data_IF_340327977650
#
_entry.id   IF_340327977650
#
_cell.length_a   1.000
_cell.length_b   1.000
_cell.length_c   1.000
_cell.angle_alpha   90.00
_cell.angle_beta   90.00
_cell.angle_gamma   90.00
#
_symmetry.space_group_name_H-M   'P 1'
#
loop_
_entity.id
_entity.type
_entity.pdbx_description
1 polymer ?
#
# COMPACT_ATOMS: atom_id res chain seq x y z
N UNK A 1 14.77 29.62 -33.58
CA UNK A 1 15.32 28.08 -33.13
C UNK A 1 15.82 27.14 -31.98
N UNK A 2 16.12 27.69 -30.58
CA UNK A 2 15.65 27.16 -29.04
C UNK A 2 14.80 27.08 -28.57
N UNK A 3 13.38 27.32 -29.10
CA UNK A 3 12.26 27.54 -28.30
C UNK A 3 11.76 26.27 -28.99
N UNK A 4 11.77 25.71 -29.55
CA UNK A 4 11.08 24.18 -29.85
C UNK A 4 11.78 22.90 -29.18
N UNK A 5 13.13 23.25 -28.87
CA UNK A 5 13.83 21.90 -28.39
C UNK A 5 13.16 22.01 -26.79
N UNK A 6 12.92 22.61 -26.46
CA UNK A 6 13.08 23.01 -24.93
C UNK A 6 11.39 22.40 -24.59
N UNK A 7 10.44 22.28 -25.55
CA UNK A 7 9.02 22.25 -25.81
C UNK A 7 8.93 20.98 -26.20
N UNK A 8 10.15 20.48 -26.66
CA UNK A 8 10.13 19.12 -27.32
C UNK A 8 10.43 17.94 -25.86
N UNK A 9 11.69 18.61 -25.25
CA UNK A 9 12.25 17.98 -23.58
C UNK A 9 10.82 17.74 -22.49
N UNK A 10 10.17 19.07 -22.67
CA UNK A 10 9.16 18.81 -21.60
C UNK A 10 7.66 17.64 -21.87
N UNK A 11 7.64 17.82 -22.44
CA UNK A 11 6.66 16.78 -23.22
C UNK A 11 6.75 15.26 -23.18
N UNK A 12 8.12 15.07 -23.12
CA UNK A 12 8.96 13.67 -23.19
C UNK A 12 9.90 13.52 -21.80
N UNK A 13 9.41 14.07 -20.99
CA UNK A 13 9.53 13.89 -19.51
C UNK A 13 8.07 13.51 -18.88
N UNK A 14 6.89 14.07 -19.48
CA UNK A 14 5.54 14.05 -18.90
C UNK A 14 5.06 12.55 -18.92
N UNK A 15 5.42 11.96 -19.89
CA UNK A 15 4.96 10.51 -20.28
C UNK A 15 5.43 9.17 -19.94
N UNK A 16 5.78 9.52 -18.90
CA UNK A 16 6.67 8.38 -18.27
C UNK A 16 6.37 8.08 -16.75
N UNK A 17 5.16 8.75 -16.56
CA UNK A 17 4.67 8.55 -15.04
C UNK A 17 3.17 7.12 -15.38
N UNK A 18 3.78 5.88 -15.70
CA UNK A 18 2.98 5.25 -16.35
C UNK A 18 2.39 4.10 -14.90
N UNK A 19 1.50 4.48 -14.60
CA UNK A 19 0.57 3.86 -13.38
C UNK A 19 0.64 2.46 -13.35
N UNK A 20 1.88 1.68 -12.71
CA UNK A 20 1.53 0.65 -12.12
C UNK A 20 1.70 0.17 -10.44
N UNK A 21 0.64 -0.12 -10.17
CA UNK A 21 0.48 -0.80 -8.56
C UNK A 21 2.05 -1.04 -8.10
N UNK A 22 2.45 0.53 -6.96
CA UNK A 22 3.85 0.29 -6.27
C UNK A 22 3.68 -0.48 -5.75
N UNK A 23 4.83 -1.85 -5.46
CA UNK A 23 5.48 -2.70 -4.53
C UNK A 23 6.78 -1.75 -4.55
N UNK A 24 5.94 -1.34 -3.23
CA UNK A 24 7.30 -0.71 -2.34
C UNK A 24 8.01 -1.65 -1.54
N UNK A 25 9.51 -1.92 -2.22
CA UNK A 25 10.34 -2.56 -1.79
C UNK A 25 11.02 -1.86 -0.47
N UNK A 26 10.46 -1.91 0.54
CA UNK A 26 11.55 -1.81 2.04
C UNK A 26 12.65 -2.46 2.38
N UNK A 27 13.79 -2.06 1.84
CA UNK A 27 15.03 -2.55 2.86
C UNK A 27 15.37 -2.42 4.44
N UNK A 28 14.69 -3.37 5.11
CA UNK A 28 15.75 -3.66 6.24
C UNK A 28 16.84 -4.24 6.45
N UNK A 29 17.73 -4.07 7.55
CA UNK A 29 18.68 -5.11 7.84
C UNK A 29 18.11 -6.24 8.04
N UNK A 30 17.12 -6.30 8.48
CA UNK A 30 16.60 -8.01 8.71
C UNK A 30 16.07 -8.63 7.44
N UNK A 31 15.79 -8.03 6.25
CA UNK A 31 15.38 -8.94 5.23
C UNK A 31 14.89 -7.78 4.27
N UNK A 32 13.94 -8.73 3.16
CA UNK A 32 13.29 -7.98 2.01
C UNK A 32 11.94 -7.64 2.98
N UNK A 33 11.55 -6.49 2.73
CA UNK A 33 10.16 -6.32 3.62
C UNK A 33 9.05 -5.48 2.58
N UNK A 34 8.10 -6.96 2.10
CA UNK A 34 7.12 -6.65 0.70
C UNK A 34 5.83 -5.42 1.48
N UNK A 35 5.56 -4.24 0.84
CA UNK A 35 4.05 -3.24 1.47
C UNK A 35 3.28 -3.74 0.01
N UNK A 36 2.09 -3.96 0.42
CA UNK A 36 0.97 -3.63 -0.65
C UNK A 36 0.19 -2.51 -0.59
N UNK A 37 -0.16 -1.93 -0.77
CA UNK A 37 -1.57 -1.09 -1.31
C UNK A 37 -2.61 -1.25 -1.94
N UNK A 38 -3.47 -0.59 -1.43
CA UNK A 38 -4.76 -0.55 -1.94
C UNK A 38 -5.57 0.24 -1.89
N UNK A 39 -6.74 1.25 -2.69
CA UNK A 39 -7.47 1.85 -2.26
C UNK A 39 -8.74 1.60 -2.26
N UNK A 40 -9.43 1.45 -0.91
CA UNK A 40 -10.80 1.66 -0.29
C UNK A 40 -11.89 2.40 -0.68
N UNK A 41 -13.15 2.28 -0.83
CA UNK A 41 -13.49 3.71 -0.32
C UNK A 41 -13.48 3.95 0.99
N UNK A 42 -14.01 5.04 1.59
CA UNK A 42 -13.91 5.30 2.99
C UNK A 42 -14.79 4.91 3.49
N UNK A 43 -15.10 4.27 4.64
CA UNK A 43 -16.29 4.38 5.68
C UNK A 43 -16.55 5.84 6.11
N UNK A 44 -17.94 6.54 5.64
CA UNK A 44 -18.23 7.87 5.96
C UNK A 44 -19.42 7.86 7.05
N UNK A 45 -19.16 8.03 8.31
CA UNK A 45 -20.21 8.28 9.27
C UNK A 45 -21.20 9.41 8.77
N UNK A 46 -22.33 9.36 9.11
CA UNK A 46 -23.63 10.06 8.71
C UNK A 46 -23.50 11.32 9.47
N UNK A 47 -22.86 11.30 10.60
CA UNK A 47 -22.68 12.29 11.53
C UNK A 47 -21.11 13.19 11.51
N UNK A 48 -20.60 12.84 10.63
CA UNK A 48 -18.97 13.08 10.30
C UNK A 48 -19.04 13.00 9.14
N UNK A 49 -19.28 13.96 8.06
CA UNK A 49 -19.34 13.90 6.66
C UNK A 49 -18.08 14.55 6.49
N UNK A 50 -17.08 14.31 5.73
CA UNK A 50 -15.84 14.43 5.33
C UNK A 50 -14.70 13.89 6.23
N UNK A 51 -14.76 13.05 7.16
CA UNK A 51 -13.91 12.37 7.57
C UNK A 51 -14.41 10.87 7.34
N UNK A 52 -12.67 10.23 6.84
CA UNK A 52 -13.08 8.80 7.18
C UNK A 52 -13.11 7.98 8.76
N UNK A 53 -13.89 6.95 8.62
CA UNK A 53 -13.81 6.27 9.89
C UNK A 53 -12.88 4.80 10.00
N UNK A 54 -11.99 5.13 11.03
CA UNK A 54 -11.01 4.38 11.27
C UNK A 54 -11.50 2.91 12.18
N UNK A 55 -12.10 1.54 11.71
CA UNK A 55 -12.47 0.91 12.03
C UNK A 55 -12.32 0.46 13.22
N UNK A 56 -10.55 -0.07 12.89
CA UNK A 56 -9.67 -0.11 14.11
C UNK A 56 -9.83 0.49 15.34
N UNK A 57 -9.75 1.54 15.07
CA UNK A 57 -9.61 2.92 16.40
C UNK A 57 -10.89 3.10 17.08
N UNK A 58 -12.27 2.79 16.43
CA UNK A 58 -13.32 3.35 16.37
C UNK A 58 -13.42 4.91 16.65
N UNK A 59 -12.73 5.24 15.18
CA UNK A 59 -12.52 7.27 15.72
C UNK A 59 -12.44 7.58 14.04
N UNK A 60 -13.17 8.69 14.20
CA UNK A 60 -12.91 9.41 12.75
C UNK A 60 -11.87 10.40 12.35
N UNK A 61 -11.20 9.99 11.07
CA UNK A 61 -9.76 10.47 10.65
C UNK A 61 -9.83 11.71 9.89
N UNK A 62 -9.55 12.99 9.45
CA UNK A 62 -9.39 13.89 8.68
C UNK A 62 -8.53 13.54 7.01
N UNK A 63 -8.86 14.24 6.14
CA UNK A 63 -8.10 13.61 5.23
C UNK A 63 -6.56 14.18 5.66
N UNK A 64 -5.94 13.57 4.90
CA UNK A 64 -4.18 13.37 5.09
C UNK A 64 -3.51 13.07 5.98
N UNK A 65 -4.72 12.20 7.30
CA UNK A 65 -4.18 11.42 8.85
C UNK A 65 -4.14 10.13 7.87
N UNK A 66 -2.84 9.33 8.84
CA UNK A 66 -2.97 8.10 8.78
C UNK A 66 -3.11 7.49 10.31
N UNK A 67 -3.48 6.80 10.02
CA UNK A 67 -3.44 5.34 11.55
C UNK A 67 -3.03 4.37 11.32
N UNK A 68 -3.06 3.89 12.57
CA UNK A 68 -2.35 2.25 12.65
C UNK A 68 -3.51 1.54 12.83
N UNK A 69 -3.10 0.08 12.31
CA UNK A 69 -3.90 -1.38 11.85
C UNK A 69 -4.20 -1.89 13.46
N UNK A 70 -3.52 -1.80 14.62
CA UNK A 70 -3.55 -2.86 15.34
C UNK A 70 -4.62 -3.21 15.62
N UNK A 71 -5.03 -4.33 16.15
CA UNK A 71 -3.83 -5.84 15.71
C UNK A 71 -2.98 -6.14 14.63
N UNK A 72 -3.48 -5.94 13.31
CA UNK A 72 -2.90 -5.75 12.18
C UNK A 72 -1.86 -5.53 11.69
N UNK A 73 -0.50 -6.10 10.99
CA UNK A 73 0.87 -5.08 10.57
C UNK A 73 0.01 -4.10 9.29
N UNK A 74 -0.01 -3.05 9.60
CA UNK A 74 -0.35 -2.02 8.57
C UNK A 74 -0.69 -1.17 8.96
N UNK A 75 -0.71 0.14 8.36
CA UNK A 75 -1.52 1.57 7.92
C UNK A 75 -2.51 1.84 7.14
N UNK A 76 -3.53 2.45 7.77
CA UNK A 76 -4.21 3.14 6.56
C UNK A 76 -4.18 4.74 6.49
N UNK A 77 -4.68 5.11 5.60
CA UNK A 77 -4.73 7.08 5.48
C UNK A 77 -5.76 7.37 4.85
N UNK A 78 -6.29 8.55 5.50
CA UNK A 78 -7.68 8.83 5.24
C UNK A 78 -7.53 10.16 3.57
N UNK A 79 -7.95 9.66 2.04
CA UNK A 79 -7.29 10.05 1.27
C UNK A 79 -8.82 10.84 0.99
N UNK A 80 -8.53 12.08 0.21
CA UNK A 80 -9.41 12.89 -0.74
C UNK A 80 -9.76 12.86 -1.80
N UNK A 81 -10.57 12.38 -2.78
CA UNK A 81 -10.19 12.44 -3.89
C UNK A 81 -9.99 13.35 -4.73
N UNK A 82 -9.55 13.32 -5.76
CA UNK A 82 -9.29 14.95 -6.29
C UNK A 82 -10.33 15.12 -7.45
N UNK A 83 -11.33 14.64 -8.58
CA UNK A 83 -12.14 15.09 -8.98
C UNK A 83 -13.46 15.10 -7.80
N UNK A 84 -13.50 14.47 -7.00
CA UNK A 84 -14.72 14.87 -6.01
C UNK A 84 -14.36 14.81 -4.28
N UNK A 85 -14.60 16.23 -4.40
CA UNK A 85 -14.24 16.22 -2.63
C UNK A 85 -15.22 15.63 -1.65
N UNK A 86 -16.36 15.34 -2.02
CA UNK A 86 -17.31 14.61 -1.63
C UNK A 86 -16.93 13.24 -1.28
N UNK A 87 -16.33 12.61 -1.76
CA UNK A 87 -15.50 11.11 -2.06
C UNK A 87 -14.09 10.95 -0.98
N UNK A 88 -14.24 9.67 -0.16
CA UNK A 88 -13.10 10.19 0.61
C UNK A 88 -12.64 8.67 0.24
N UNK A 89 -11.23 8.15 0.13
CA UNK A 89 -10.48 6.55 -0.04
C UNK A 89 -10.31 6.53 1.63
N UNK A 90 -9.81 5.01 1.85
CA UNK A 90 -8.80 4.45 2.86
C UNK A 90 -7.59 4.02 2.14
N UNK A 91 -6.08 4.43 1.56
CA UNK A 91 -5.64 4.13 1.20
C UNK A 91 -3.94 3.11 2.24
N UNK A 92 -4.83 1.94 2.31
CA UNK A 92 -4.39 0.98 3.05
C UNK A 92 -3.09 0.56 3.00
N UNK A 93 -1.98 0.39 3.50
CA UNK A 93 -0.93 -0.31 3.40
C UNK A 93 -0.17 -1.18 4.29
N UNK A 94 -0.31 -2.64 3.39
CA UNK A 94 0.00 -3.31 4.65
C UNK A 94 1.10 -4.87 4.29
N UNK A 95 1.16 -6.02 4.86
CA UNK A 95 2.12 -7.20 4.40
C UNK A 95 1.47 -8.08 3.49
N UNK A 96 0.35 -7.51 3.10
CA UNK A 96 -0.69 -7.99 1.49
C UNK A 96 -0.38 -9.29 1.87
N UNK A 97 -1.27 -10.29 0.62
CA UNK A 97 -1.09 -11.74 0.57
C UNK A 97 0.16 -12.53 1.23
N UNK A 98 0.19 -13.61 1.84
CA UNK A 98 1.55 -14.29 2.25
C UNK A 98 1.51 -14.78 0.77
N UNK A 99 3.32 -15.09 0.81
CA UNK A 99 3.76 -15.63 -0.49
C UNK A 99 3.21 -17.50 -1.06
N UNK A 100 3.18 -17.53 -2.00
CA UNK A 100 2.57 -18.92 -2.46
C UNK A 100 3.52 -20.45 -1.42
N UNK A 101 2.83 -21.22 -1.28
CA UNK A 101 3.74 -22.22 -0.33
C UNK A 101 4.93 -22.77 -0.70
N UNK A 102 6.16 -22.56 -0.21
CA UNK A 102 7.33 -22.93 -1.08
C UNK A 102 8.35 -24.06 0.28
N UNK A 103 8.24 -25.11 0.25
CA UNK A 103 8.91 -25.69 1.17
C UNK A 103 10.68 -25.36 1.48
N UNK A 104 10.98 -24.68 0.38
CA UNK A 104 12.21 -24.51 0.52
C UNK A 104 12.55 -23.13 1.09
N UNK A 105 10.99 -22.23 1.32
CA UNK A 105 10.76 -21.22 1.63
C UNK A 105 10.64 -21.05 3.61
N UNK A 106 11.35 -20.54 4.39
CA UNK A 106 10.30 -20.42 5.92
C UNK A 106 10.24 -18.88 6.82
N UNK A 107 9.22 -18.87 6.92
CA UNK A 107 9.07 -17.65 7.81
C UNK A 107 10.34 -17.61 9.08
N UNK A 108 11.17 -16.55 9.11
CA UNK A 108 12.15 -16.18 9.86
C UNK A 108 11.28 -15.50 11.17
N UNK A 109 11.29 -16.30 12.09
CA UNK A 109 10.91 -16.36 13.19
C UNK A 109 11.29 -15.27 14.22
N UNK A 110 13.17 -15.64 13.83
CA UNK A 110 13.84 -14.60 14.55
C UNK A 110 13.95 -12.96 14.23
N UNK A 111 13.96 -13.01 12.50
CA UNK A 111 13.81 -11.59 12.09
C UNK A 111 12.58 -11.31 12.23
N UNK A 112 11.11 -11.86 12.27
CA UNK A 112 10.15 -11.20 12.30
C UNK A 112 9.31 -10.96 13.33
N UNK A 113 9.51 -9.18 13.60
CA UNK A 113 8.94 -9.36 15.14
C UNK A 113 7.29 -8.58 14.93
N UNK A 114 5.93 -9.27 14.94
CA UNK A 114 5.15 -9.03 15.14
C UNK A 114 4.65 -7.98 15.50
N UNK A 115 5.48 -7.64 16.89
CA UNK A 115 4.50 -6.44 17.86
C UNK A 115 5.37 -5.01 17.31
N UNK A 116 6.28 -5.40 16.21
CA UNK A 116 6.96 -3.72 15.86
C UNK A 116 5.95 -3.17 14.96
N UNK A 117 6.10 -2.06 14.91
CA UNK A 117 5.77 -1.21 14.54
C UNK A 117 5.62 -1.32 12.65
N UNK A 118 4.48 -0.98 12.13
CA UNK A 118 4.69 -1.38 10.23
C UNK A 118 5.14 -0.08 9.83
N UNK A 119 6.48 -0.70 8.90
CA UNK A 119 6.07 -1.98 8.34
C UNK A 119 6.88 -3.29 8.70
N UNK A 120 7.92 -3.13 9.98
CA UNK A 120 8.18 -3.99 10.63
C UNK A 120 7.65 -4.82 11.70
N UNK A 121 6.55 -5.17 11.81
CA UNK A 121 5.84 -6.47 12.28
C UNK A 121 5.67 -7.07 10.80
N UNK A 122 5.83 -7.11 9.72
CA UNK A 122 5.37 -8.16 8.41
C UNK A 122 6.46 -8.71 8.64
N UNK A 123 5.72 -10.36 8.35
CA UNK A 123 6.87 -11.45 7.75
C UNK A 123 7.78 -11.32 7.00
N UNK A 124 8.98 -11.32 7.69
CA UNK A 124 10.32 -12.01 6.88
C UNK A 124 10.67 -13.43 6.65
N UNK A 125 10.82 -14.12 5.34
CA UNK A 125 11.01 -15.59 4.98
C UNK A 125 12.87 -15.40 4.44
N UNK A 126 13.26 -16.44 5.00
CA UNK A 126 14.48 -16.90 4.87
C UNK A 126 14.50 -18.09 3.76
N UNK A 127 14.83 -17.98 2.54
CA UNK A 127 14.83 -19.43 1.56
C UNK A 127 16.19 -20.15 1.31
N UNK A 128 16.14 -21.01 0.97
CA UNK A 128 17.34 -21.74 0.47
C UNK A 128 17.71 -21.23 -0.74
N UNK A 129 19.27 -21.26 -1.09
CA UNK A 129 19.85 -20.66 -1.97
C UNK A 129 19.66 -20.60 -3.51
N UNK A 130 19.33 -19.84 -3.94
CA UNK A 130 18.52 -19.26 -4.97
C UNK A 130 16.90 -19.59 -5.49
N UNK A 131 16.26 -19.66 -4.17
CA UNK A 131 15.00 -19.71 -4.29
C UNK A 131 14.41 -18.37 -3.91
N UNK A 132 13.30 -17.94 -4.83
CA UNK A 132 12.74 -17.13 -4.47
C UNK A 132 11.52 -17.48 -4.10
N UNK A 133 10.67 -16.13 -3.46
CA UNK A 133 9.35 -16.51 -3.04
C UNK A 133 8.44 -15.71 -4.28
N UNK A 134 7.34 -16.29 -4.70
CA UNK A 134 6.39 -16.24 -5.38
C UNK A 134 5.42 -15.48 -4.40
N UNK A 135 4.36 -14.71 -5.37
CA UNK A 135 3.31 -14.04 -4.52
C UNK A 135 2.04 -14.82 -5.56
N UNK A 136 0.45 -14.67 -5.21
CA UNK A 136 -0.69 -15.11 -5.74
C UNK A 136 -0.31 -13.61 -6.74
N UNK A 137 -1.08 -13.74 -8.08
CA UNK A 137 -1.66 -12.63 -8.64
C UNK A 137 -2.54 -11.91 -8.21
N UNK A 138 -3.02 -10.58 -8.12
CA UNK A 138 -3.99 -9.68 -7.52
C UNK A 138 -4.57 -9.30 -8.57
N UNK A 139 -5.62 -9.75 -8.68
CA UNK A 139 -6.59 -9.50 -10.07
C UNK A 139 -6.60 -7.83 -10.09
N UNK A 140 -6.38 -7.19 -10.92
CA UNK A 140 -6.84 -5.69 -11.25
C UNK A 140 -8.53 -5.87 -10.92
N UNK A 141 -9.35 -6.72 -10.80
CA UNK A 141 -10.46 -6.37 -10.59
C UNK A 141 -11.33 -5.90 -9.39
N UNK A 142 -10.42 -6.03 -8.50
CA UNK A 142 -10.90 -5.08 -6.89
C UNK A 142 -10.50 -3.71 -7.24
N UNK A 143 -10.13 -3.02 -8.08
CA UNK A 143 -9.57 -1.79 -7.97
C UNK A 143 -10.88 -1.10 -9.13
N UNK A 144 -11.23 -2.02 -9.94
CA UNK A 144 -12.36 -1.29 -10.95
C UNK A 144 -13.68 -0.94 -10.29
N UNK A 145 -13.66 -1.83 -8.93
CA UNK A 145 -14.95 -1.97 -8.34
C UNK A 145 -15.10 -0.96 -7.47
N UNK A 146 -14.24 -0.06 -7.06
CA UNK A 146 -13.69 0.71 -5.61
C UNK A 146 -13.75 2.13 -6.42
N UNK A 147 -13.63 2.34 -8.04
CA UNK A 147 -13.56 3.71 -8.77
C UNK A 147 -14.71 4.31 -8.77
N UNK A 148 -16.17 3.37 -9.24
CA UNK A 148 -17.03 3.39 -9.65
C UNK A 148 -18.34 4.20 -8.23
#
# INVERSE_FOLDING_TARGET
>A
MSFHFAVLTLILTAFTVSLCAEQKITKSDAGEIRIFKRLIPADVLRDFPGMCFASTRCATVEPGKSWDLTPFCGRSTCVQNEENDAKLFELVEDCGPLPLANDKCKLDTEKTNKTASFPYCCPIFTCDPGVKLEYPEIGKDNDKKNSE
#
